data_IF_278515498254
#
_entry.id   IF_278515498254
#
_cell.length_a   1.000
_cell.length_b   1.000
_cell.length_c   1.000
_cell.angle_alpha   90.00
_cell.angle_beta   90.00
_cell.angle_gamma   90.00
#
_symmetry.space_group_name_H-M   'P 1'
#
loop_
_entity.id
_entity.type
_entity.pdbx_description
1 polymer ?
#
# COMPACT_ATOMS: atom_id res chain seq x y z
N UNK A 1 1.79 -3.77 -1.54
CA UNK A 1 2.65 -3.90 -0.63
C UNK A 1 2.28 -4.84 0.60
N UNK A 2 2.74 -5.29 1.64
CA UNK A 2 2.27 -6.94 2.60
C UNK A 2 1.55 -6.41 3.34
N UNK A 3 1.51 -5.13 3.81
CA UNK A 3 0.39 -4.44 4.91
C UNK A 3 -0.98 -3.79 3.95
N UNK A 4 -0.76 -3.40 3.10
CA UNK A 4 -1.86 -3.60 2.16
C UNK A 4 -3.00 -4.85 2.14
N UNK A 5 -2.03 -6.15 1.13
CA UNK A 5 -3.27 -7.32 1.79
C UNK A 5 -3.21 -7.71 3.02
N UNK A 6 -2.72 -7.34 3.99
CA UNK A 6 -2.96 -7.52 4.64
C UNK A 6 -4.58 -6.71 5.73
N UNK A 7 -4.44 -5.72 4.84
CA UNK A 7 -5.66 -4.65 5.37
C UNK A 7 -6.79 -5.22 4.47
N UNK A 8 -6.59 -5.94 3.46
CA UNK A 8 -8.29 -6.54 2.89
C UNK A 8 -8.36 -7.52 3.44
N UNK A 9 -8.02 -8.40 4.55
CA UNK A 9 -8.69 -9.27 5.37
C UNK A 9 -9.43 -8.34 6.27
N UNK A 10 -9.33 -7.22 6.65
CA UNK A 10 -10.43 -6.42 7.38
C UNK A 10 -11.17 -5.82 6.49
N UNK A 11 -11.20 -5.31 5.39
CA UNK A 11 -11.61 -4.41 4.67
C UNK A 11 -11.48 -4.78 3.47
N UNK A 12 -12.35 -5.71 2.57
CA UNK A 12 -12.28 -6.10 0.94
C UNK A 12 -12.27 -4.87 0.13
N UNK A 13 -12.50 -3.91 0.08
CA UNK A 13 -12.70 -2.74 -0.93
C UNK A 13 -11.44 -1.53 -0.56
N UNK A 14 -11.66 -1.08 -1.13
CA UNK A 14 -10.41 0.18 -0.92
C UNK A 14 -11.03 1.44 -0.89
N UNK A 15 -11.99 1.27 0.48
CA UNK A 15 -13.06 2.31 0.88
C UNK A 15 -12.08 3.40 2.16
N UNK A 16 -12.59 4.67 2.32
CA UNK A 16 -12.41 5.40 3.38
C UNK A 16 -11.50 4.45 4.58
N UNK A 17 -12.68 3.44 4.91
CA UNK A 17 -11.97 2.58 6.52
C UNK A 17 -10.98 1.78 6.28
N UNK A 18 -10.90 1.73 5.02
CA UNK A 18 -9.85 0.80 4.32
C UNK A 18 -8.16 1.49 4.28
N UNK A 19 -8.26 2.91 3.66
CA UNK A 19 -7.28 4.00 4.26
C UNK A 19 -6.93 4.53 5.19
N UNK A 20 -7.92 4.33 6.29
CA UNK A 20 -7.44 5.01 7.31
C UNK A 20 -6.90 3.59 8.34
N UNK A 21 -7.00 2.21 8.29
CA UNK A 21 -6.82 1.28 8.78
C UNK A 21 -5.35 1.38 8.19
N UNK A 22 -5.33 1.32 6.74
CA UNK A 22 -3.77 1.35 5.97
C UNK A 22 -3.11 2.47 6.79
N UNK A 23 -3.47 3.91 6.86
CA UNK A 23 -2.70 5.14 7.60
C UNK A 23 -2.40 4.45 9.42
N UNK A 24 -3.66 3.78 10.06
CA UNK A 24 -2.87 3.04 11.57
C UNK A 24 -2.25 2.78 11.86
N UNK A 25 -1.95 2.19 10.95
CA UNK A 25 -0.56 0.80 10.56
C UNK A 25 0.61 0.98 10.15
N UNK A 26 1.05 2.02 9.42
CA UNK A 26 2.07 2.96 8.67
C UNK A 26 1.79 3.99 7.76
N UNK A 27 1.50 5.25 8.71
CA UNK A 27 1.27 6.31 8.83
C UNK A 27 1.78 7.41 7.33
N UNK A 28 3.01 6.80 6.91
CA UNK A 28 3.78 6.77 6.09
C UNK A 28 3.95 6.12 4.36
N UNK A 29 2.72 5.27 4.67
CA UNK A 29 2.37 4.43 3.29
C UNK A 29 2.62 4.99 2.29
N UNK A 30 2.08 6.13 1.75
CA UNK A 30 1.99 6.49 0.69
C UNK A 30 3.55 6.89 -0.34
N UNK A 31 4.41 7.32 0.91
CA UNK A 31 6.00 7.51 -0.10
C UNK A 31 6.49 6.28 0.38
N UNK A 32 6.07 5.28 0.81
CA UNK A 32 6.92 3.54 0.95
C UNK A 32 6.63 2.89 -0.52
N UNK A 33 4.98 3.61 -0.94
CA UNK A 33 4.32 2.85 -1.63
C UNK A 33 4.86 3.66 -3.49
N UNK A 34 5.27 4.73 -3.36
CA UNK A 34 5.54 5.71 -4.20
C UNK A 34 7.07 4.93 -4.69
N UNK A 35 7.96 4.59 -3.74
CA UNK A 35 9.71 4.17 -4.08
C UNK A 35 9.17 2.66 -4.24
N UNK A 36 8.59 2.26 -3.89
CA UNK A 36 8.24 0.51 -4.06
C UNK A 36 7.99 0.74 -5.93
N UNK A 37 7.12 1.32 -6.59
CA UNK A 37 6.44 1.53 -7.66
C UNK A 37 7.67 1.97 -8.42
N UNK A 38 8.48 3.00 -7.96
CA UNK A 38 9.52 3.47 -8.96
C UNK A 38 10.68 2.50 -9.09
N UNK A 39 10.78 1.58 -7.79
CA UNK A 39 11.83 0.45 -8.12
C UNK A 39 11.38 -0.59 -9.13
N UNK A 40 10.36 -0.91 -8.93
CA UNK A 40 9.28 -1.62 -9.81
C UNK A 40 9.46 -1.17 -11.12
N UNK A 41 8.80 -0.17 -11.68
CA UNK A 41 9.38 0.30 -12.95
C UNK A 41 10.79 0.14 -13.53
N UNK A 42 11.74 0.78 -12.81
CA UNK A 42 12.94 0.55 -12.97
C UNK A 42 13.47 -1.18 -13.65
N UNK A 43 12.45 -2.20 -12.77
CA UNK A 43 13.40 -3.64 -12.76
C UNK A 43 12.43 -4.11 -14.20
N UNK A 44 10.85 -3.41 -14.17
CA UNK A 44 10.12 -4.23 -15.19
C UNK A 44 10.48 -3.59 -17.07
N UNK A 45 11.43 -2.54 -16.82
CA UNK A 45 11.19 -1.47 -17.90
C UNK A 45 12.98 -2.46 -18.67
N UNK A 46 13.34 -3.10 -18.67
CA UNK A 46 14.50 -3.47 -19.20
C UNK A 46 14.19 -4.95 -19.74
#
# INVERSE_FOLDING_TARGET
MILHELCHIAEHNHSERFWRLLTQVMPNWKGVKARLDDMAEMYLND
#
